data_IF_032312134954
#
_entry.id   IF_032312134954
#
_cell.length_a   1.000
_cell.length_b   1.000
_cell.length_c   1.000
_cell.angle_alpha   90.00
_cell.angle_beta   90.00
_cell.angle_gamma   90.00
#
_symmetry.space_group_name_H-M   'P 1'
#
loop_
_entity.id
_entity.type
_entity.pdbx_description
1 polymer ?
#
# COMPACT_ATOMS: atom_id res chain seq x y z
N UNK A 1 -1.94 15.09 -5.70
CA UNK A 1 -2.43 13.77 -5.73
C UNK A 1 -2.32 13.67 -4.22
N UNK A 2 -3.69 13.64 -3.13
CA UNK A 2 -3.27 13.22 -1.78
C UNK A 2 -2.19 11.27 -1.84
N UNK A 3 -1.84 11.36 -1.10
CA UNK A 3 -0.65 10.24 -0.26
C UNK A 3 -0.18 9.56 -1.31
N UNK A 4 0.85 10.48 -2.16
CA UNK A 4 1.97 10.09 -3.19
C UNK A 4 3.07 9.63 -2.38
N UNK A 5 3.33 9.89 -1.36
CA UNK A 5 3.94 9.02 -0.39
C UNK A 5 3.56 7.62 -0.41
N UNK A 6 2.72 7.10 0.01
CA UNK A 6 2.29 5.68 0.08
C UNK A 6 2.79 5.14 -1.56
N UNK A 7 2.09 5.82 -2.45
CA UNK A 7 2.20 5.38 -3.91
C UNK A 7 3.56 5.32 -4.15
N UNK A 8 4.49 6.29 -4.03
CA UNK A 8 6.21 6.43 -3.93
C UNK A 8 6.77 5.14 -3.33
N UNK A 9 6.19 4.99 -2.27
CA UNK A 9 6.82 3.79 -1.04
C UNK A 9 6.55 2.36 -1.92
N UNK A 10 5.71 2.14 -2.60
CA UNK A 10 4.90 1.20 -2.62
C UNK A 10 5.58 0.43 -4.31
N UNK A 11 5.62 1.91 -5.24
CA UNK A 11 6.62 1.72 -6.31
C UNK A 11 8.07 1.57 -6.16
N UNK A 12 8.84 1.90 -5.15
CA UNK A 12 10.40 1.80 -4.59
C UNK A 12 10.26 0.52 -4.26
N UNK A 13 9.93 -0.30 -3.28
CA UNK A 13 9.58 -1.55 -3.25
C UNK A 13 8.82 -2.11 -4.32
N UNK A 14 9.27 -2.02 -5.59
CA UNK A 14 8.28 -2.97 -6.54
C UNK A 14 6.83 -3.81 -6.78
N UNK A 15 6.18 -3.24 -5.66
CA UNK A 15 4.92 -3.97 -5.32
C UNK A 15 3.56 -2.99 -5.90
N UNK A 16 3.04 -3.67 -6.22
CA UNK A 16 1.56 -3.28 -6.95
C UNK A 16 0.64 -2.77 -6.26
N UNK A 17 -0.54 -1.92 -6.00
CA UNK A 17 -1.79 -1.61 -5.76
C UNK A 17 -2.51 -2.68 -4.91
N UNK A 18 -2.87 -3.71 -5.84
CA UNK A 18 -3.33 -4.91 -5.78
C UNK A 18 -2.84 -6.03 -4.67
N UNK A 19 -1.64 -6.38 -4.44
CA UNK A 19 -1.02 -6.76 -3.85
C UNK A 19 -1.31 -6.44 -2.22
N UNK A 20 -0.92 -4.71 -2.00
CA UNK A 20 -1.70 -4.20 -0.41
C UNK A 20 -2.78 -4.06 -0.75
N UNK A 21 -4.28 -4.07 -1.42
CA UNK A 21 -5.51 -4.20 -1.45
C UNK A 21 -5.83 -5.96 -0.70
N UNK A 22 -4.73 -6.65 -0.96
CA UNK A 22 -5.22 -8.18 -1.08
C UNK A 22 -4.96 -8.41 0.26
N UNK A 23 -3.62 -7.82 0.77
CA UNK A 23 -3.22 -7.82 2.20
C UNK A 23 -3.84 -7.35 3.47
N UNK A 24 -5.00 -6.50 2.73
CA UNK A 24 -5.96 -5.50 3.90
C UNK A 24 -6.94 -6.28 3.18
N UNK A 25 -7.31 -6.89 2.67
CA UNK A 25 -8.90 -7.73 2.64
C UNK A 25 -9.50 -6.97 1.99
N UNK A 26 -9.18 -5.99 1.28
CA UNK A 26 -9.84 -5.11 0.29
C UNK A 26 -10.08 -5.31 -1.08
N UNK A 27 -10.72 -4.58 -2.27
CA UNK A 27 -10.91 -4.64 -3.19
C UNK A 27 -9.56 -3.64 -3.64
N UNK A 28 -9.32 -4.26 -4.73
CA UNK A 28 -7.92 -2.72 -5.56
C UNK A 28 -8.64 -1.82 -5.88
N UNK A 29 -10.04 -1.70 -6.33
CA UNK A 29 -10.89 -0.55 -6.66
C UNK A 29 -11.13 0.38 -5.30
N UNK A 30 -11.21 -0.02 -4.59
CA UNK A 30 -11.48 0.72 -3.10
C UNK A 30 -9.93 1.03 -2.50
N UNK A 31 -9.21 0.15 -2.42
CA UNK A 31 -8.01 1.03 -2.33
C UNK A 31 -7.22 2.01 -3.14
N UNK A 32 -7.93 2.02 -3.99
CA UNK A 32 -7.18 2.96 -5.46
C UNK A 32 -8.26 4.24 -4.91
N UNK A 33 -9.43 4.14 -5.10
CA UNK A 33 -10.30 5.20 -4.29
C UNK A 33 -9.93 6.23 -3.25
N UNK A 34 -9.73 4.67 -1.91
CA UNK A 34 -8.93 5.33 -0.94
C UNK A 34 -7.38 6.27 -0.76
N UNK A 35 -6.73 6.06 -1.67
CA UNK A 35 -5.66 6.57 -1.96
C UNK A 35 -6.14 8.34 -2.35
N UNK A 36 -7.21 8.43 -3.01
CA UNK A 36 -7.49 9.37 -3.49
C UNK A 36 -7.89 10.69 -2.27
N UNK A 37 -8.11 9.97 -1.26
CA UNK A 37 -8.46 11.24 -0.17
C UNK A 37 -7.35 11.21 1.12
N UNK A 38 -7.60 12.30 2.17
CA UNK A 38 -6.62 11.98 2.87
C UNK A 38 -7.13 10.45 4.02
N UNK A 39 -5.58 10.22 3.98
CA UNK A 39 -5.89 8.78 4.92
C UNK A 39 -5.47 9.19 6.56
N UNK A 40 -6.18 8.49 7.20
CA UNK A 40 -5.63 8.87 9.07
C UNK A 40 -4.26 8.21 9.02
N UNK A 41 -3.50 9.03 9.94
CA UNK A 41 -2.33 8.42 10.34
C UNK A 41 -1.81 6.76 10.60
N UNK A 42 -3.38 6.69 11.06
CA UNK A 42 -2.73 4.65 11.73
C UNK A 42 -3.27 3.84 10.20
N UNK A 43 -4.11 3.93 9.24
CA UNK A 43 -4.02 3.28 8.29
C UNK A 43 -2.98 3.92 7.10
N UNK A 44 -2.12 4.95 7.38
CA UNK A 44 -0.79 5.02 6.45
C UNK A 44 -0.29 3.94 7.25
N UNK A 45 0.19 3.55 8.40
CA UNK A 45 1.06 2.85 8.99
C UNK A 45 0.56 1.90 9.12
N UNK A 46 -0.67 1.70 8.84
CA UNK A 46 -1.03 -0.16 8.30
C UNK A 46 -0.31 -0.62 6.91
N UNK A 47 -0.99 0.55 5.68
CA UNK A 47 -0.40 0.03 4.40
C UNK A 47 1.05 0.37 4.62
N UNK A 48 2.12 0.61 5.19
CA UNK A 48 3.42 0.72 5.73
C UNK A 48 3.92 -0.35 5.97
N UNK A 49 3.54 -0.90 7.29
CA UNK A 49 3.68 -2.27 7.50
C UNK A 49 3.31 -3.43 6.49
N UNK A 50 2.36 -3.39 5.27
CA UNK A 50 1.69 -3.85 4.73
C UNK A 50 3.27 -4.11 3.26
N UNK A 51 3.55 -3.30 3.66
CA UNK A 51 4.59 -3.01 2.00
C UNK A 51 5.67 -3.28 2.71
N UNK A 52 6.01 -3.30 3.91
CA UNK A 52 7.56 -3.44 4.38
C UNK A 52 7.56 -5.07 4.58
N UNK A 53 6.25 -6.32 5.14
CA UNK A 53 6.05 -7.24 4.99
C UNK A 53 6.13 -7.93 3.78
N UNK A 54 5.39 -7.36 2.05
CA UNK A 54 5.49 -7.74 1.07
C UNK A 54 7.02 -7.78 0.22
N UNK A 55 7.47 -6.38 0.81
CA UNK A 55 8.91 -6.31 0.32
C UNK A 55 9.77 -6.84 0.56
N UNK A 56 9.80 -7.59 2.08
CA UNK A 56 10.74 -8.64 2.54
C UNK A 56 10.59 -9.74 1.98
N UNK A 57 9.48 -10.36 1.99
CA UNK A 57 8.33 -11.45 1.54
C UNK A 57 8.90 -11.58 -0.32
N UNK A 58 9.33 -10.50 -0.86
CA UNK A 58 10.22 -10.79 -2.38
C UNK A 58 10.94 -11.07 -2.60
N UNK A 59 11.71 -10.05 -1.94
CA UNK A 59 14.01 -10.04 -1.72
C UNK A 59 13.76 -11.76 -0.90
N UNK A 60 13.42 -12.22 -0.25
CA UNK A 60 13.51 -13.70 -0.12
C UNK A 60 13.32 -14.73 -1.44
N UNK A 61 12.64 -14.39 -2.70
CA UNK A 61 12.48 -15.48 -3.53
C UNK A 61 13.92 -15.03 -5.01
#
# INVERSE_FOLDING_TARGET
>A
MKNTDIRSEIKTAGLYLWQIADALGINDGNFSRKLRHELPDEEKARIRTIIAELSTQREAV
#
